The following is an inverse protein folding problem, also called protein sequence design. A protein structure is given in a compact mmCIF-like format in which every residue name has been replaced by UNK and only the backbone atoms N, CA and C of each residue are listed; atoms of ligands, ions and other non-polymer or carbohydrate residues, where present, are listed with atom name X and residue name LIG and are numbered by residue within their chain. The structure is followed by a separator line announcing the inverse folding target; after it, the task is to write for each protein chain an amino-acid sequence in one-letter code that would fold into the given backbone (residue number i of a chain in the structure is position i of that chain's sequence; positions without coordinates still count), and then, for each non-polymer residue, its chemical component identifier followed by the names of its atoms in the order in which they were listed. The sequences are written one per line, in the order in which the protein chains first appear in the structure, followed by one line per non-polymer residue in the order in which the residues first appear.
data_IF_437809455432
#
_entry.id   IF_437809455432
#
_cell.length_a   1.000
_cell.length_b   1.000
_cell.length_c   1.000
_cell.angle_alpha   90.00
_cell.angle_beta   90.00
_cell.angle_gamma   90.00
#
_symmetry.space_group_name_H-M   'P 1'
#
loop_
_entity.id
_entity.type
_entity.pdbx_description
1 polymer ?
#
# COMPACT_ATOMS: atom_id res chain seq x y z
N UNK A 1 -26.33 -49.02 -49.14
CA UNK A 1 -26.68 -47.76 -49.66
C UNK A 1 -27.46 -47.15 -48.60
N UNK A 2 -26.72 -46.27 -47.27
CA UNK A 2 -26.24 -44.87 -46.82
C UNK A 2 -26.74 -44.42 -47.52
N UNK A 3 -28.00 -43.80 -46.76
CA UNK A 3 -27.76 -41.97 -46.38
C UNK A 3 -28.53 -42.19 -45.04
N UNK A 4 -27.54 -41.47 -44.45
CA UNK A 4 -27.17 -40.62 -42.59
C UNK A 4 -27.38 -39.33 -43.00
N UNK A 5 -28.35 -38.71 -42.54
CA UNK A 5 -28.10 -37.42 -42.81
C UNK A 5 -28.51 -36.64 -41.32
N UNK A 6 -28.01 -36.35 -40.55
CA UNK A 6 -27.88 -35.25 -39.23
C UNK A 6 -29.48 -34.49 -38.47
N UNK A 7 -29.55 -35.16 -37.39
CA UNK A 7 -30.32 -34.65 -36.39
C UNK A 7 -29.17 -33.91 -35.61
N UNK A 8 -29.41 -32.33 -35.95
CA UNK A 8 -28.21 -31.24 -35.07
C UNK A 8 -29.21 -31.05 -34.06
N UNK A 9 -28.61 -32.34 -32.77
CA UNK A 9 -28.64 -31.89 -31.38
C UNK A 9 -27.41 -32.02 -30.99
N UNK A 10 -26.57 -31.07 -30.81
CA UNK A 10 -25.43 -31.26 -29.31
C UNK A 10 -24.41 -29.96 -29.24
N UNK A 11 -24.94 -29.80 -28.19
CA UNK A 11 -24.14 -28.72 -26.89
C UNK A 11 -23.84 -27.23 -27.25
N UNK A 12 -24.59 -26.21 -26.72
CA UNK A 12 -24.35 -25.09 -26.35
C UNK A 12 -23.10 -25.40 -25.68
N UNK A 13 -21.80 -25.62 -25.37
CA UNK A 13 -21.01 -25.62 -24.73
C UNK A 13 -21.52 -24.05 -24.15
N UNK A 14 -22.17 -24.20 -22.75
CA UNK A 14 -21.71 -22.69 -21.99
C UNK A 14 -20.84 -22.43 -21.61
N UNK A 15 -19.78 -21.55 -21.90
CA UNK A 15 -18.96 -20.72 -21.12
C UNK A 15 -19.29 -20.75 -20.07
N UNK A 16 -18.50 -21.38 -18.84
CA UNK A 16 -18.58 -21.31 -17.36
C UNK A 16 -17.11 -20.31 -17.51
N UNK A 17 -18.06 -18.71 -16.97
CA UNK A 17 -16.95 -17.35 -17.16
C UNK A 17 -16.32 -18.07 -15.69
N UNK A 18 -14.88 -18.30 -15.73
CA UNK A 18 -14.55 -18.36 -14.43
C UNK A 18 -14.10 -17.18 -14.08
N UNK A 19 -15.26 -17.27 -12.67
CA UNK A 19 -14.93 -15.71 -11.62
C UNK A 19 -13.55 -15.84 -11.12
N UNK A 20 -12.52 -15.17 -12.20
CA UNK A 20 -11.58 -14.60 -10.93
C UNK A 20 -11.84 -13.85 -10.04
N UNK A 21 -11.80 -14.48 -8.91
CA UNK A 21 -11.79 -13.54 -7.18
C UNK A 21 -10.88 -12.66 -7.10
N UNK A 22 -11.50 -11.39 -6.56
CA UNK A 22 -10.52 -10.08 -6.47
C UNK A 22 -9.40 -10.51 -5.55
N UNK A 23 -8.02 -9.88 -5.65
CA UNK A 23 -6.97 -9.92 -4.82
C UNK A 23 -7.32 -8.52 -4.02
N UNK A 24 -7.29 -9.33 -2.52
CA UNK A 24 -7.28 -8.45 -0.78
C UNK A 24 -6.53 -8.97 -0.47
N UNK A 25 -5.87 -7.68 -0.20
CA UNK A 25 -4.21 -7.47 0.48
C UNK A 25 -4.78 -6.52 1.79
N UNK A 26 -4.78 -6.89 3.05
CA UNK A 26 -4.85 -6.10 4.26
C UNK A 26 -3.38 -5.43 4.08
N UNK A 27 -3.21 -4.83 4.05
CA UNK A 27 -1.88 -4.07 3.89
C UNK A 27 -1.43 -3.39 5.12
N UNK A 28 -2.47 -2.60 6.29
CA UNK A 28 -1.92 -2.29 7.44
C UNK A 28 -2.02 -2.77 8.57
N UNK A 29 -2.88 -4.56 8.43
CA UNK A 29 -2.58 -5.19 9.55
C UNK A 29 -0.91 -5.91 9.51
N UNK A 30 -0.93 -6.37 7.65
CA UNK A 30 -0.19 -7.29 7.37
C UNK A 30 1.35 -6.39 8.22
N UNK A 31 1.33 -5.52 7.57
CA UNK A 31 2.56 -4.38 8.52
C UNK A 31 2.91 -4.30 9.85
N UNK A 32 1.28 -4.33 10.53
CA UNK A 32 1.43 -4.09 11.80
C UNK A 32 1.74 -5.61 12.45
N UNK A 33 1.65 -6.59 12.05
CA UNK A 33 1.62 -8.20 12.16
C UNK A 33 3.53 -8.25 12.18
N UNK A 34 3.84 -7.76 11.04
CA UNK A 34 5.23 -7.83 10.78
C UNK A 34 6.32 -7.45 11.42
N UNK A 35 5.57 -5.43 11.53
CA UNK A 35 6.75 -5.12 12.39
C UNK A 35 6.32 -5.97 13.85
N UNK A 36 5.59 -6.23 14.35
CA UNK A 36 5.59 -6.33 16.06
C UNK A 36 6.03 -7.79 16.16
N UNK A 37 5.82 -8.64 14.56
CA UNK A 37 6.64 -10.13 15.22
C UNK A 37 8.45 -9.97 15.31
N UNK A 38 8.53 -9.09 14.05
CA UNK A 38 10.16 -9.29 13.67
C UNK A 38 10.72 -7.59 14.01
N UNK A 39 10.61 -7.28 15.54
CA UNK A 39 11.87 -5.84 15.91
C UNK A 39 11.26 -5.10 16.04
N UNK A 40 9.78 -4.39 16.05
CA UNK A 40 9.86 -2.83 15.97
C UNK A 40 8.53 -2.77 17.48
N UNK A 41 8.50 -4.08 18.00
CA UNK A 41 7.97 -4.17 19.61
C UNK A 41 9.11 -3.56 20.40
N UNK A 42 10.30 -3.95 19.99
CA UNK A 42 11.55 -3.42 20.62
C UNK A 42 12.27 -2.32 20.14
N UNK A 43 11.44 -1.43 19.36
CA UNK A 43 12.75 -0.84 18.79
C UNK A 43 13.41 -0.80 17.57
N UNK A 44 13.75 -2.41 17.22
CA UNK A 44 14.44 -2.62 16.34
C UNK A 44 13.98 -2.97 15.00
N UNK A 45 14.48 -1.52 13.95
CA UNK A 45 14.40 -1.37 12.96
C UNK A 45 15.36 -2.29 12.31
N UNK A 46 16.35 -2.60 12.65
CA UNK A 46 17.68 -3.08 11.88
C UNK A 46 17.36 -4.60 11.52
N UNK A 47 16.62 -5.05 11.95
CA UNK A 47 15.80 -6.68 12.18
C UNK A 47 14.63 -6.52 11.30
N UNK A 48 14.04 -5.48 11.35
CA UNK A 48 12.81 -5.08 10.72
C UNK A 48 13.22 -5.62 8.96
N UNK A 49 14.30 -4.50 8.73
CA UNK A 49 14.82 -4.81 7.72
C UNK A 49 16.12 -5.57 7.16
N UNK A 50 15.83 -6.19 7.87
CA UNK A 50 16.44 -7.39 7.70
C UNK A 50 16.01 -8.77 7.13
N UNK A 51 14.77 -8.70 8.12
CA UNK A 51 13.30 -9.23 7.57
C UNK A 51 12.86 -9.25 6.09
N UNK A 52 12.47 -8.31 5.84
CA UNK A 52 11.66 -7.51 4.81
C UNK A 52 12.82 -7.94 3.31
N UNK A 53 13.88 -7.75 3.38
CA UNK A 53 14.93 -8.16 2.90
C UNK A 53 15.57 -9.41 2.43
N UNK A 54 14.87 -10.86 3.46
CA UNK A 54 14.62 -11.97 3.12
C UNK A 54 13.69 -12.12 2.55
N UNK A 55 12.23 -11.91 3.22
CA UNK A 55 10.90 -11.79 2.69
C UNK A 55 11.03 -11.62 1.22
N UNK A 56 11.69 -10.49 0.83
CA UNK A 56 11.48 -9.74 -0.69
C UNK A 56 12.37 -11.02 -1.55
N UNK A 57 13.48 -11.44 -1.14
CA UNK A 57 14.65 -12.69 -1.78
C UNK A 57 13.50 -13.75 -2.05
N UNK A 58 13.19 -14.59 -0.64
CA UNK A 58 11.80 -15.45 -1.37
C UNK A 58 10.62 -15.42 -1.74
N UNK A 59 10.17 -14.27 -1.68
CA UNK A 59 8.89 -13.66 -2.71
C UNK A 59 9.37 -13.82 -4.30
N UNK A 60 10.41 -13.10 -4.27
CA UNK A 60 11.17 -13.51 -5.85
C UNK A 60 11.49 -14.74 -6.51
N UNK A 61 11.99 -15.33 -5.70
CA UNK A 61 12.53 -16.60 -5.89
C UNK A 61 11.14 -17.50 -5.86
N UNK A 62 9.87 -17.61 -5.43
CA UNK A 62 8.95 -18.60 -5.17
C UNK A 62 8.02 -17.73 -6.57
N UNK A 63 8.23 -16.72 -6.90
CA UNK A 63 7.01 -16.00 -8.05
C UNK A 63 8.02 -15.83 -9.32
N UNK A 64 9.02 -16.74 -9.46
CA UNK A 64 10.26 -16.79 -10.52
C UNK A 64 10.49 -15.57 -10.78
N UNK A 65 10.26 -14.21 -10.66
CA UNK A 65 11.04 -13.06 -10.94
C UNK A 65 12.15 -12.87 -10.39
N UNK A 66 13.54 -13.39 -10.41
CA UNK A 66 14.74 -12.62 -9.46
C UNK A 66 15.19 -12.21 -10.45
N UNK A 67 15.61 -11.11 -10.04
CA UNK A 67 16.36 -9.94 -10.63
C UNK A 67 17.73 -9.90 -10.67
N UNK A 68 17.85 -11.23 -11.26
CA UNK A 68 19.42 -11.73 -12.02
C UNK A 68 20.15 -12.82 -11.31
N UNK A 69 21.02 -13.17 -11.57
CA UNK A 69 21.93 -13.70 -11.29
C UNK A 69 23.29 -13.42 -9.96
N UNK A 70 24.14 -13.99 -9.03
CA UNK A 70 25.08 -13.58 -8.79
C UNK A 70 26.43 -12.83 -9.29
N UNK A 71 26.23 -12.81 -10.22
CA UNK A 71 27.08 -11.88 -11.10
C UNK A 71 26.67 -10.74 -11.92
N UNK A 72 25.64 -10.75 -12.21
CA UNK A 72 25.01 -9.68 -13.37
C UNK A 72 23.18 -9.98 -12.48
N UNK A 73 22.82 -8.16 -12.58
CA UNK A 73 21.91 -7.55 -12.05
C UNK A 73 21.40 -7.53 -12.95
N UNK A 74 19.81 -7.95 -13.27
CA UNK A 74 18.71 -7.85 -14.18
C UNK A 74 17.71 -6.70 -13.66
N UNK A 75 17.36 -5.88 -13.61
CA UNK A 75 16.16 -5.04 -13.08
C UNK A 75 15.19 -5.85 -13.86
N UNK A 76 14.33 -6.24 -12.42
CA UNK A 76 12.48 -7.13 -12.72
C UNK A 76 11.96 -6.65 -12.04
N UNK A 77 10.85 -5.40 -12.35
CA UNK A 77 9.88 -4.70 -11.75
C UNK A 77 8.56 -5.88 -11.90
N UNK A 78 7.71 -5.37 -10.93
CA UNK A 78 6.37 -6.14 -10.70
C UNK A 78 5.46 -5.20 -12.16
N UNK A 79 5.32 -5.59 -13.03
CA UNK A 79 4.35 -5.09 -14.01
C UNK A 79 2.90 -4.97 -13.92
N UNK A 80 1.87 -4.48 -14.27
CA UNK A 80 0.81 -4.86 -14.27
C UNK A 80 0.25 -5.84 -14.78
N UNK A 81 1.17 -6.67 -15.99
CA UNK A 81 1.09 -7.93 -16.77
C UNK A 81 1.36 -9.45 -15.80
N UNK A 82 1.84 -8.74 -14.51
CA UNK A 82 2.14 -10.06 -13.84
C UNK A 82 0.60 -10.05 -12.67
N UNK A 83 0.05 -9.07 -12.63
CA UNK A 83 -1.42 -8.71 -12.19
C UNK A 83 -2.32 -9.62 -12.77
N UNK A 84 -2.42 -8.95 -14.21
CA UNK A 84 -3.46 -9.56 -15.11
C UNK A 84 -3.82 -10.32 -15.28
N UNK A 85 -2.70 -11.30 -15.53
CA UNK A 85 -2.59 -12.89 -15.77
C UNK A 85 -3.41 -13.95 -14.63
N UNK A 86 -4.94 -14.49 -15.17
CA UNK A 86 -5.53 -14.99 -14.08
C UNK A 86 -4.65 -15.90 -13.67
N UNK A 87 -3.87 -16.49 -13.82
CA UNK A 87 -3.14 -17.55 -13.08
C UNK A 87 -2.26 -16.73 -12.09
N UNK A 88 -2.37 -15.36 -11.76
CA UNK A 88 -1.61 -14.64 -11.01
C UNK A 88 -1.72 -15.02 -9.36
N UNK A 89 -0.84 -14.72 -8.51
CA UNK A 89 -0.52 -14.76 -6.88
C UNK A 89 -0.48 -13.38 -6.45
N UNK A 90 -1.61 -13.23 -5.79
CA UNK A 90 -1.61 -11.81 -4.96
C UNK A 90 0.00 -11.89 -4.23
N UNK A 91 0.48 -12.24 -4.04
CA UNK A 91 2.17 -12.36 -3.65
C UNK A 91 3.01 -11.11 -4.68
N UNK A 92 2.20 -11.21 -5.90
CA UNK A 92 3.51 -9.72 -6.84
C UNK A 92 3.01 -8.42 -5.82
N UNK A 93 1.86 -8.10 -5.05
CA UNK A 93 1.37 -6.95 -4.61
C UNK A 93 2.39 -6.83 -3.08
N UNK A 94 2.68 -8.29 -3.09
CA UNK A 94 4.11 -7.83 -1.28
C UNK A 94 5.32 -7.47 -1.80
N UNK A 95 5.82 -8.03 -2.92
CA UNK A 95 6.69 -7.24 -3.26
C UNK A 95 7.27 -5.61 -3.18
N UNK A 96 6.50 -4.69 -4.43
CA UNK A 96 6.23 -3.29 -3.64
C UNK A 96 6.27 -3.26 -2.39
N UNK A 97 5.29 -3.41 -1.52
CA UNK A 97 5.19 -3.23 -0.50
C UNK A 97 6.36 -3.43 0.97
N UNK A 98 7.14 -4.75 0.37
CA UNK A 98 8.23 -4.83 1.61
C UNK A 98 9.54 -4.06 0.96
N UNK A 99 9.27 -3.67 -0.38
CA UNK A 99 10.36 -2.64 -0.56
C UNK A 99 10.48 -1.69 0.19
N UNK A 100 8.80 -1.29 0.31
CA UNK A 100 9.05 0.26 0.61
C UNK A 100 9.14 0.18 2.03
N UNK A 101 8.50 -1.28 2.15
CA UNK A 101 8.95 -0.99 4.09
C UNK A 101 10.24 -1.23 4.68
N UNK A 102 11.12 -1.94 3.89
CA UNK A 102 12.29 -1.76 3.88
C UNK A 102 13.14 -0.88 3.61
N UNK A 103 12.61 0.14 3.15
CA UNK A 103 13.44 1.37 2.70
C UNK A 103 13.25 2.64 3.75
N UNK A 104 11.86 2.31 4.36
CA UNK A 104 11.03 3.50 5.59
C UNK A 104 11.75 2.60 6.50
N UNK A 105 12.01 1.32 6.97
CA UNK A 105 12.46 0.40 7.93
C UNK A 105 13.91 0.95 7.96
N UNK A 106 14.63 1.19 6.85
CA UNK A 106 16.03 1.66 6.88
C UNK A 106 16.00 3.55 7.11
N UNK A 107 15.35 4.16 6.97
CA UNK A 107 15.16 5.57 7.07
C UNK A 107 14.63 5.47 8.53
N UNK A 108 14.35 5.02 9.21
CA UNK A 108 13.36 4.92 10.66
C UNK A 108 15.37 4.72 11.71
N UNK A 109 15.13 3.60 11.00
CA UNK A 109 16.78 3.36 11.66
C UNK A 109 17.83 4.20 11.81
N UNK A 110 17.95 5.29 10.65
CA UNK A 110 19.02 6.28 10.41
C UNK A 110 18.51 7.73 10.59
N UNK A 111 16.99 7.65 11.43
CA UNK A 111 16.58 8.50 11.66
C UNK A 111 17.11 8.79 13.23
N UNK A 112 17.07 7.17 14.18
CA UNK A 112 18.02 7.09 15.54
C UNK A 112 19.28 7.95 15.67
N UNK A 113 19.82 7.18 14.16
CA UNK A 113 21.45 7.51 14.19
C UNK A 113 21.75 8.86 14.19
N UNK A 114 20.68 9.44 13.64
CA UNK A 114 21.01 11.03 13.66
C UNK A 114 21.13 11.72 14.34
N UNK A 115 20.79 11.32 15.59
CA UNK A 115 20.70 12.10 16.88
C UNK A 115 22.53 12.21 17.65
N UNK A 116 23.34 11.08 16.97
CA UNK A 116 24.40 11.45 17.43
C UNK A 116 25.32 11.54 15.71
N UNK A 117 24.77 11.56 14.46
CA UNK A 117 25.80 11.68 13.52
C UNK A 117 24.60 12.58 12.83
N UNK A 118 24.82 13.63 12.62
CA UNK A 118 23.50 14.61 11.75
C UNK A 118 23.47 13.79 10.31
N UNK A 119 24.72 13.77 9.89
CA UNK A 119 24.78 13.93 8.31
C UNK A 119 24.17 12.86 7.74
N UNK A 120 23.87 11.67 9.09
CA UNK A 120 22.74 10.71 8.09
C UNK A 120 21.24 11.17 8.18
N UNK A 121 21.01 12.42 8.13
CA UNK A 121 19.75 12.76 7.67
C UNK A 121 19.69 12.51 5.82
N UNK A 122 20.58 13.24 5.65
CA UNK A 122 20.44 12.83 3.74
C UNK A 122 20.28 12.00 3.43
N UNK A 123 20.86 10.36 4.26
CA UNK A 123 20.70 9.26 3.56
C UNK A 123 19.05 8.85 4.20
N UNK A 124 18.68 9.08 5.44
CA UNK A 124 17.41 9.16 5.46
C UNK A 124 16.18 9.15 4.53
N UNK A 125 16.31 11.21 3.83
CA UNK A 125 15.81 11.13 3.50
C UNK A 125 15.45 10.40 2.05
N UNK A 126 16.75 10.10 1.50
CA UNK A 126 16.76 9.48 0.54
C UNK A 126 16.45 7.87 0.56
N UNK A 127 16.39 7.00 1.29
CA UNK A 127 15.99 6.40 1.99
C UNK A 127 14.35 6.34 1.47
N UNK A 128 13.31 7.37 2.32
CA UNK A 128 11.95 7.73 2.60
C UNK A 128 11.68 8.12 0.99
N UNK A 129 12.27 8.72 0.21
CA UNK A 129 11.64 9.40 -1.26
C UNK A 129 11.47 7.82 -2.06
N UNK A 130 12.94 7.16 -2.23
CA UNK A 130 12.67 5.61 -2.43
C UNK A 130 11.81 4.46 -1.96
N UNK A 131 10.85 4.95 -0.72
CA UNK A 131 10.04 4.11 0.01
C UNK A 131 8.97 4.65 -0.88
N UNK A 132 8.53 5.81 -1.17
CA UNK A 132 7.42 6.74 -1.67
C UNK A 132 7.17 6.06 -2.91
N UNK A 133 8.54 5.97 -4.00
CA UNK A 133 8.26 5.16 -5.05
C UNK A 133 7.55 4.15 -5.35
N UNK A 134 8.66 3.06 -4.07
CA UNK A 134 7.33 1.77 -4.19
C UNK A 134 5.94 1.42 -3.27
N UNK A 135 5.80 2.61 -2.55
CA UNK A 135 4.37 2.87 -2.81
C UNK A 135 3.41 3.22 -3.42
N UNK A 136 3.84 4.20 -4.63
CA UNK A 136 2.92 4.48 -5.47
C UNK A 136 3.15 3.41 -6.66
N UNK A 137 4.16 2.79 -7.07
CA UNK A 137 4.12 1.14 -7.73
C UNK A 137 3.21 0.03 -7.19
N UNK A 138 3.24 0.28 -5.84
CA UNK A 138 1.97 -0.18 -5.45
C UNK A 138 0.71 -0.10 -5.52
N UNK A 139 0.50 1.05 -5.43
CA UNK A 139 -1.04 1.60 -5.74
C UNK A 139 -1.28 1.70 -7.18
N UNK A 140 -0.64 1.74 -8.06
CA UNK A 140 -0.66 1.63 -9.53
C UNK A 140 -1.33 0.23 -10.02
N UNK A 141 -0.05 -0.62 -8.93
CA UNK A 141 -0.59 -2.37 -9.62
C UNK A 141 -2.34 -2.27 -8.79
N UNK A 142 -2.14 -1.94 -7.99
CA UNK A 142 -3.90 -1.76 -6.99
C UNK A 142 -5.00 -1.34 -7.72
N UNK A 143 -4.39 -0.11 -8.29
CA UNK A 143 -5.68 0.35 -9.40
C UNK A 143 -5.73 -0.75 -10.43
N UNK A 144 -5.66 -1.37 -10.92
CA UNK A 144 -5.85 -2.61 -11.81
C UNK A 144 -7.03 -3.48 -11.35
N UNK A 145 -8.44 -4.02 -11.83
CA UNK A 145 -9.42 -4.05 -11.92
C UNK A 145 -9.79 -5.69 -11.07
N UNK A 146 -8.66 -6.15 -11.00
CA UNK A 146 -8.09 -7.28 -10.10
C UNK A 146 -8.25 -7.02 -8.50
N UNK A 147 -8.01 -5.74 -8.33
CA UNK A 147 -8.13 -5.75 -6.91
C UNK A 147 -9.21 -5.08 -6.41
N UNK A 148 -9.64 -5.33 -4.88
CA UNK A 148 -11.18 -5.01 -4.35
C UNK A 148 -10.91 -3.46 -3.97
N UNK A 149 -11.73 -3.04 -3.66
CA UNK A 149 -11.96 -1.58 -2.94
C UNK A 149 -11.37 -1.26 -2.14
N UNK A 150 -11.32 -2.14 -1.30
CA UNK A 150 -10.78 -2.32 0.11
C UNK A 150 -9.24 -2.25 0.16
N UNK A 151 -8.34 -2.69 -1.01
CA UNK A 151 -6.98 -3.04 -1.49
C UNK A 151 -6.49 -1.52 -2.41
N UNK A 152 -7.68 -0.89 -2.86
CA UNK A 152 -7.66 0.24 -3.57
C UNK A 152 -7.14 1.34 -2.58
N UNK A 153 -8.04 1.22 -1.35
CA UNK A 153 -8.74 2.66 -0.17
C UNK A 153 -7.33 2.50 0.86
N UNK A 154 -7.17 1.07 1.01
CA UNK A 154 -5.69 0.81 1.65
C UNK A 154 -4.06 1.16 1.15
N UNK A 155 -3.87 1.26 0.04
CA UNK A 155 -3.12 1.33 -1.29
C UNK A 155 -2.49 3.09 -0.75
N UNK A 156 -3.94 3.57 -1.06
CA UNK A 156 -4.01 5.32 -1.19
C UNK A 156 -3.64 5.85 -0.31
N UNK A 157 -4.55 5.05 1.39
CA UNK A 157 -3.58 5.62 2.77
C UNK A 157 -2.50 5.23 2.49
N UNK A 158 -1.43 4.18 2.31
CA UNK A 158 -0.48 3.84 2.52
C UNK A 158 0.36 4.70 2.00
N UNK A 159 0.49 5.36 0.29
CA UNK A 159 1.16 6.22 -0.53
C UNK A 159 1.07 7.68 0.45
N UNK A 160 -0.27 8.04 0.87
CA UNK A 160 -0.81 9.48 1.55
C UNK A 160 0.46 8.93 3.05
N UNK A 161 0.35 7.94 3.88
CA UNK A 161 1.24 8.11 4.65
C UNK A 161 2.63 8.30 4.80
N UNK A 162 3.11 7.78 3.54
CA UNK A 162 4.69 7.89 3.32
C UNK A 162 4.90 8.70 2.93
N UNK A 163 3.89 9.66 2.20
CA UNK A 163 4.48 11.21 1.73
C UNK A 163 4.25 11.62 2.96
N UNK A 164 3.48 11.79 3.44
CA UNK A 164 3.42 12.63 4.63
C UNK A 164 4.57 12.44 5.55
N UNK A 165 5.34 11.15 5.41
CA UNK A 165 6.41 11.19 6.60
C UNK A 165 7.82 11.62 5.81
N UNK A 166 8.02 11.48 4.64
CA UNK A 166 9.03 12.11 3.58
C UNK A 166 8.86 13.32 3.92
N UNK A 167 7.48 14.02 3.86
CA UNK A 167 7.52 15.64 3.41
C UNK A 167 7.58 16.04 5.27
N UNK A 168 7.18 15.66 6.54
CA UNK A 168 7.54 16.23 7.40
C UNK A 168 9.01 16.09 7.55
N UNK A 169 9.65 15.03 7.47
CA UNK A 169 11.17 14.81 7.13
C UNK A 169 11.89 15.96 7.16
N UNK A 170 10.99 16.46 5.56
CA UNK A 170 11.67 17.55 4.45
C UNK A 170 11.16 19.36 5.41
N UNK A 171 10.28 18.96 6.91
CA UNK A 171 10.05 20.43 7.57
C UNK A 171 9.14 20.82 6.27
N UNK A 172 8.41 20.44 5.47
CA UNK A 172 7.34 21.02 3.98
C UNK A 172 6.01 20.88 4.83
N UNK A 173 5.53 21.35 6.33
CA UNK A 173 4.65 21.19 7.00
C UNK A 173 3.50 21.32 6.44
N UNK A 174 3.10 21.89 5.18
CA UNK A 174 1.52 22.28 4.65
C UNK A 174 1.48 20.54 4.09
N UNK A 175 2.23 20.28 2.52
CA UNK A 175 2.35 19.18 2.27
C UNK A 175 2.17 18.12 2.96
N UNK A 176 2.80 17.49 3.79
CA UNK A 176 3.02 16.82 4.92
C UNK A 176 1.87 16.67 6.08
N UNK A 177 0.96 17.69 6.03
CA UNK A 177 -0.52 17.81 7.02
C UNK A 177 -1.58 17.64 5.83
N UNK A 178 -1.08 17.33 4.80
CA UNK A 178 -2.44 17.50 3.37
C UNK A 178 -2.33 15.84 3.16
N UNK A 179 -0.96 15.16 3.41
CA UNK A 179 -0.79 13.86 3.07
C UNK A 179 -1.35 12.94 4.31
N UNK A 180 -1.05 13.76 5.60
CA UNK A 180 -1.37 12.97 6.79
C UNK A 180 -2.82 12.98 7.10
N UNK A 181 -3.10 14.35 6.42
CA UNK A 181 -4.76 14.10 7.02
C UNK A 181 -5.44 12.94 5.88
N UNK A 182 -5.21 12.89 4.85
CA UNK A 182 -5.87 12.31 3.32
C UNK A 182 -5.64 11.10 4.22
N UNK A 183 -4.45 10.44 4.32
CA UNK A 183 -4.34 9.23 5.38
C UNK A 183 -5.46 8.78 6.35
N UNK A 184 -5.09 10.03 6.78
CA UNK A 184 -6.28 9.77 8.25
C UNK A 184 -7.57 9.48 7.75
N UNK A 185 -8.07 10.32 7.01
CA UNK A 185 -9.75 10.12 6.69
C UNK A 185 -9.88 8.83 5.58
N UNK A 186 -9.03 8.64 4.94
CA UNK A 186 -9.32 7.38 4.35
C UNK A 186 -9.14 5.99 5.41
N UNK A 187 -8.38 5.84 6.82
CA UNK A 187 -7.98 5.30 7.56
C UNK A 187 -9.39 5.30 8.22
N UNK A 188 -9.93 6.41 8.73
CA UNK A 188 -10.96 6.43 9.68
C UNK A 188 -12.68 6.02 9.09
N UNK A 189 -12.64 5.87 7.81
CA UNK A 189 -13.58 5.25 6.06
C UNK A 189 -13.35 4.16 6.78
N UNK A 190 -11.93 3.39 6.05
CA UNK A 190 -12.11 2.11 6.62
C UNK A 190 -12.75 1.53 7.65
N UNK A 191 -12.34 2.36 8.68
CA UNK A 191 -12.15 1.67 9.98
C UNK A 191 -14.33 1.54 9.91
N UNK A 192 -14.55 2.78 9.75
CA UNK A 192 -16.19 2.76 9.96
C UNK A 192 -17.27 1.62 8.78
N UNK A 193 -16.48 1.05 7.89
CA UNK A 193 -16.93 -0.27 6.96
C UNK A 193 -16.91 -1.02 7.24
N UNK A 194 -15.25 -1.34 8.17
CA UNK A 194 -15.11 -2.74 8.55
C UNK A 194 -16.04 -3.55 9.89
N UNK A 195 -16.15 -4.91 10.24
CA UNK A 195 -16.43 -5.60 11.48
C UNK A 195 -15.72 -4.54 12.58
N UNK A 196 -15.54 -5.00 13.78
CA UNK A 196 -15.19 -4.09 15.22
C UNK A 196 -14.10 -4.64 15.51
N UNK A 197 -13.75 -6.15 15.25
CA UNK A 197 -12.18 -6.68 15.25
C UNK A 197 -11.27 -6.36 14.28
N UNK A 198 -11.52 -6.20 13.15
CA UNK A 198 -10.90 -5.52 12.29
C UNK A 198 -10.54 -3.78 12.44
N UNK A 199 -11.23 -3.04 13.20
CA UNK A 199 -11.15 -1.71 13.19
C UNK A 199 -9.86 -1.57 13.51
N UNK A 200 -9.28 -2.37 14.78
CA UNK A 200 -7.77 -1.91 15.47
C UNK A 200 -6.95 -1.40 15.06
N UNK A 201 -6.45 -1.80 13.90
CA UNK A 201 -4.93 -1.29 12.89
C UNK A 201 -5.15 -0.24 12.86
N UNK A 202 -6.24 0.30 11.93
CA UNK A 202 -7.04 1.71 11.54
C UNK A 202 -7.28 2.49 12.50
N UNK A 203 -7.64 2.62 13.72
CA UNK A 203 -7.94 3.50 14.98
C UNK A 203 -6.03 3.77 15.30
N UNK A 204 -5.64 3.13 15.15
CA UNK A 204 -4.45 2.80 16.62
C UNK A 204 -3.53 3.63 15.24
N UNK A 205 -3.32 3.07 13.40
CA UNK A 205 -2.69 4.31 12.89
C UNK A 205 -3.21 5.55 12.90
N UNK A 206 -4.76 5.87 12.97
CA UNK A 206 -5.18 7.44 13.28
C UNK A 206 -4.52 7.85 14.03
N UNK A 207 -4.76 7.34 15.49
CA UNK A 207 -3.86 8.01 17.02
C UNK A 207 -2.03 7.66 16.76
N UNK A 208 -1.42 7.42 16.13
CA UNK A 208 -0.13 7.56 15.28
C UNK A 208 0.33 8.60 14.43
N UNK A 209 -0.62 8.53 13.33
CA UNK A 209 -0.27 10.13 12.87
C UNK A 209 -0.36 11.43 13.45
N UNK A 210 -1.82 11.17 14.95
CA UNK A 210 -2.41 12.65 15.15
C UNK A 210 -1.73 13.82 15.88
N UNK A 211 0.08 12.92 16.65
CA UNK A 211 0.64 14.24 16.98
C UNK A 211 1.14 14.50 15.56
N UNK A 212 1.45 13.96 15.09
CA UNK A 212 2.28 14.76 13.76
C UNK A 212 1.55 15.50 12.81
N UNK A 213 0.42 15.69 12.96
CA UNK A 213 -0.74 16.23 12.05
C UNK A 213 -0.75 18.18 13.08
N UNK A 214 -0.98 18.04 14.60
CA UNK A 214 -0.78 18.52 15.25
C UNK A 214 0.48 19.46 15.44
N UNK A 215 1.62 18.84 15.29
CA UNK A 215 2.86 19.09 15.14
C UNK A 215 2.74 20.06 13.60
N UNK A 216 2.28 19.68 13.02
CA UNK A 216 2.50 20.12 11.06
C UNK A 216 1.64 21.49 11.42
N UNK A 217 0.29 21.78 11.90
CA UNK A 217 -0.30 22.69 11.96
C UNK A 217 0.10 23.85 13.48
N UNK A 218 0.84 23.61 14.78
CA UNK A 218 1.79 24.72 14.74
C UNK A 218 2.96 25.23 14.22
N UNK A 219 3.34 24.21 13.30
CA UNK A 219 4.06 25.59 12.56
C UNK A 219 3.74 26.35 11.14
N UNK A 220 2.73 25.44 10.70
CA UNK A 220 1.80 26.39 9.86
C UNK A 220 1.17 27.76 10.34
N UNK A 221 0.79 28.03 11.96
CA UNK A 221 0.26 28.85 12.08
C UNK A 221 -1.37 28.99 12.09
N UNK A 222 -2.18 29.07 12.95
CA UNK A 222 -3.69 28.44 12.81
C UNK A 222 -4.50 29.39 12.16
N UNK A 223 -4.06 30.37 11.19
CA UNK A 223 -4.91 31.06 9.96
C UNK A 223 -5.26 30.40 8.94
N UNK A 224 -3.80 29.47 8.60
CA UNK A 224 -3.54 28.69 6.76
C UNK A 224 -4.18 27.12 7.10
N UNK A 225 -3.78 26.74 8.56
CA UNK A 225 -4.46 25.22 8.95
C UNK A 225 -5.76 24.86 8.41
N UNK A 226 -6.74 25.96 9.00
CA UNK A 226 -8.58 25.38 8.96
C UNK A 226 -8.85 25.69 7.57
N UNK A 227 -8.57 26.64 7.00
CA UNK A 227 -9.45 26.77 5.53
C UNK A 227 -8.61 25.55 4.44
N UNK A 228 -6.97 24.96 4.37
CA UNK A 228 -6.32 23.70 3.63
C UNK A 228 -6.99 22.46 4.08
N UNK A 229 -7.91 22.09 5.11
CA UNK A 229 -8.67 20.85 5.87
C UNK A 229 -9.69 20.45 4.84
N UNK A 230 -10.91 21.51 5.02
CA UNK A 230 -11.90 21.36 4.77
C UNK A 230 -12.27 21.22 3.22
N UNK A 231 -11.51 21.97 2.17
CA UNK A 231 -11.39 21.78 1.03
C UNK A 231 -11.33 20.68 0.09
N UNK A 232 -10.26 19.90 0.64
CA UNK A 232 -9.30 18.75 -0.23
C UNK A 232 -10.48 17.37 0.74
N UNK A 233 -10.79 17.48 1.63
CA UNK A 233 -11.66 16.47 2.47
C UNK A 233 -12.73 15.78 1.52
N UNK A 234 -13.61 17.06 0.49
CA UNK A 234 -14.51 16.95 -0.14
C UNK A 234 -14.11 15.74 -1.53
N UNK A 235 -13.18 16.29 -2.06
CA UNK A 235 -12.57 15.24 -2.96
C UNK A 235 -11.97 14.16 -2.80
N UNK A 236 -11.30 13.55 -1.54
CA UNK A 236 -11.39 12.40 -0.94
C UNK A 236 -12.82 11.86 -0.77
N UNK A 237 -13.93 12.90 -0.13
CA UNK A 237 -15.44 11.78 -0.35
C UNK A 237 -15.59 11.45 -1.12
N UNK A 238 -15.52 12.75 -2.37
CA UNK A 238 -15.83 12.11 -3.73
C UNK A 238 -15.16 10.39 -4.31
N UNK A 239 -14.20 10.56 -4.15
CA UNK A 239 -13.61 9.74 -4.47
C UNK A 239 -13.56 7.94 -3.80
N UNK A 240 -13.80 8.00 -2.64
CA UNK A 240 -14.99 7.26 -2.03
C UNK A 240 -16.12 7.17 -2.01
N UNK A 241 -16.93 7.74 -1.65
CA UNK A 241 -18.26 7.23 -2.63
C UNK A 241 -18.71 6.42 -4.09
N UNK A 242 -17.45 7.10 -5.15
CA UNK A 242 -17.30 6.20 -6.21
C UNK A 242 -17.03 4.95 -5.98
N UNK A 243 -16.12 4.75 -4.45
CA UNK A 243 -15.22 3.18 -4.26
C UNK A 243 -16.87 2.33 -4.13
N UNK A 244 -17.41 2.99 -3.06
CA UNK A 244 -18.37 2.37 -2.50
C UNK A 244 -19.14 2.04 -3.47
N UNK A 245 -19.62 2.79 -4.00
CA UNK A 245 -20.84 2.62 -5.28
C UNK A 245 -20.29 1.49 -6.16
N UNK A 246 -19.11 1.30 -6.62
CA UNK A 246 -18.73 0.15 -7.26
C UNK A 246 -19.14 -0.99 -6.21
N UNK A 247 -18.67 -1.14 -5.20
CA UNK A 247 -18.87 -2.42 -4.70
C UNK A 247 -20.25 -2.99 -4.07
N UNK A 248 -20.91 -2.26 -3.95
CA UNK A 248 -22.41 -2.45 -3.96
C UNK A 248 -23.50 -2.71 -5.57
N UNK A 249 -23.15 -2.48 -6.75
CA UNK A 249 -23.05 -2.74 -7.96
C UNK A 249 -22.91 -4.07 -8.23
N UNK A 250 -21.58 -4.28 -7.82
CA UNK A 250 -20.76 -5.71 -8.44
C UNK A 250 -21.81 -7.00 -6.83
N UNK A 251 -22.32 -6.80 -5.73
CA UNK A 251 -22.95 -7.81 -5.62
C UNK A 251 -24.65 -8.15 -5.17
N UNK A 252 -24.79 -7.33 -6.27
CA UNK A 252 -26.01 -8.02 -7.18
C UNK A 252 -26.45 -8.68 -8.28
#
# INVERSE_FOLDING_TARGET
MVVEEENHNNEEKSKKVEQVKPFTLEILKLIKDCQQQHGLRHGDYQRYRGYCSRRISRLRKVLKVPQGDKKHFKKRDVTEAHVMNSRADERFLHIPLMLSERCWAYAMQLRQEANTEPRKKFHLVQKLRKACVFALQLDELCKVDRCDARTRLESQAYVSWIHGTLQFELQLWQKAAENFKQAQIIYEKLASALPEEDQIPYKQRVEEIAPSLRYCAYNIGDEKAVDLLELRSQGVLETFDALVSQTKVNTV
#
